data_IF_727031080651
#
_entry.id   IF_727031080651
#
_cell.length_a   1.000
_cell.length_b   1.000
_cell.length_c   1.000
_cell.angle_alpha   90.00
_cell.angle_beta   90.00
_cell.angle_gamma   90.00
#
_symmetry.space_group_name_H-M   'P 1'
#
loop_
_entity.id
_entity.type
_entity.pdbx_description
1 polymer ?
2 non-polymer ?
3 water ?
#
# COMPACT_ATOMS: atom_id res chain seq x y z
N UNK A 4 7.34 14.78 18.67
CA UNK A 4 8.17 15.44 17.63
C UNK A 4 7.46 15.46 16.28
N UNK A 5 7.71 16.52 15.51
CA UNK A 5 7.12 16.63 14.19
C UNK A 5 7.80 15.61 13.30
N UNK A 6 9.02 15.22 13.71
CA UNK A 6 9.81 14.24 12.97
C UNK A 6 9.05 12.91 12.97
N UNK A 7 8.47 12.57 14.12
CA UNK A 7 7.71 11.34 14.25
C UNK A 7 6.39 11.40 13.47
N UNK A 8 5.68 12.52 13.59
CA UNK A 8 4.42 12.67 12.88
C UNK A 8 4.66 12.65 11.37
N UNK A 9 5.79 13.23 10.97
CA UNK A 9 6.18 13.32 9.57
C UNK A 9 6.24 11.95 8.90
N UNK A 10 6.65 10.92 9.64
CA UNK A 10 6.73 9.58 9.10
C UNK A 10 5.35 8.99 8.83
N UNK A 11 4.42 9.22 9.76
CA UNK A 11 3.05 8.71 9.61
C UNK A 11 2.32 9.42 8.48
N UNK A 12 2.51 10.73 8.38
CA UNK A 12 1.88 11.50 7.32
C UNK A 12 2.49 11.07 5.98
N UNK A 13 3.80 10.85 5.99
CA UNK A 13 4.48 10.43 4.78
C UNK A 13 3.99 9.09 4.26
N UNK A 14 3.78 8.14 5.17
CA UNK A 14 3.32 6.82 4.77
C UNK A 14 1.94 6.87 4.14
N UNK A 15 1.04 7.67 4.73
CA UNK A 15 -0.32 7.77 4.22
C UNK A 15 -0.39 8.57 2.91
N UNK A 16 0.17 9.76 2.90
CA UNK A 16 0.16 10.57 1.68
C UNK A 16 0.99 9.94 0.57
N UNK A 17 2.05 9.23 0.95
CA UNK A 17 2.89 8.57 -0.04
C UNK A 17 2.11 7.53 -0.81
N UNK A 18 1.20 6.85 -0.11
CA UNK A 18 0.36 5.82 -0.71
C UNK A 18 -0.46 6.47 -1.84
N UNK A 19 -1.13 7.56 -1.52
CA UNK A 19 -1.96 8.27 -2.49
C UNK A 19 -1.15 8.84 -3.64
N UNK A 20 0.03 9.38 -3.34
CA UNK A 20 0.89 9.94 -4.38
C UNK A 20 1.28 8.85 -5.38
N UNK A 21 1.63 7.67 -4.87
CA UNK A 21 2.01 6.57 -5.74
C UNK A 21 0.85 6.06 -6.58
N UNK A 22 -0.32 6.03 -5.98
CA UNK A 22 -1.54 5.59 -6.66
C UNK A 22 -1.83 6.55 -7.82
N UNK A 23 -1.84 7.85 -7.53
CA UNK A 23 -2.12 8.86 -8.55
C UNK A 23 -1.08 8.87 -9.67
N UNK A 24 0.20 8.83 -9.31
CA UNK A 24 1.26 8.82 -10.31
C UNK A 24 1.25 7.58 -11.18
N UNK A 25 1.18 6.41 -10.54
CA UNK A 25 1.17 5.16 -11.26
C UNK A 25 -0.04 4.97 -12.16
N UNK A 26 -1.17 5.53 -11.75
CA UNK A 26 -2.40 5.41 -12.52
C UNK A 26 -2.24 6.01 -13.92
N UNK A 27 -1.30 6.94 -14.05
CA UNK A 27 -1.05 7.60 -15.33
C UNK A 27 -0.54 6.63 -16.39
N UNK A 28 0.18 5.59 -15.95
CA UNK A 28 0.73 4.63 -16.90
C UNK A 28 0.38 3.16 -16.61
N UNK A 29 -0.67 2.94 -15.83
CA UNK A 29 -1.07 1.57 -15.53
C UNK A 29 -1.47 0.84 -16.82
N UNK A 30 -1.04 -0.40 -16.94
CA UNK A 30 -1.38 -1.20 -18.11
C UNK A 30 -0.38 -1.08 -19.26
N UNK A 31 0.56 -0.16 -19.15
CA UNK A 31 1.56 0.03 -20.20
C UNK A 31 2.81 -0.81 -19.96
N UNK A 32 3.28 -1.52 -21.00
CA UNK A 32 4.48 -2.35 -20.84
C UNK A 32 5.70 -1.49 -20.53
N UNK A 33 6.57 -2.02 -19.68
CA UNK A 33 7.79 -1.32 -19.30
C UNK A 33 8.59 -0.93 -20.55
N UNK A 34 9.22 0.25 -20.50
CA UNK A 34 10.03 0.71 -21.62
C UNK A 34 9.33 1.07 -22.91
N UNK A 35 8.02 1.30 -22.87
CA UNK A 35 7.30 1.64 -24.09
C UNK A 35 6.65 3.02 -24.00
N UNK A 36 6.95 3.75 -22.92
CA UNK A 36 6.36 5.07 -22.73
C UNK A 36 7.35 6.04 -22.08
N UNK A 37 7.13 7.36 -22.27
CA UNK A 37 8.00 8.39 -21.70
C UNK A 37 8.05 8.30 -20.19
N UNK A 38 9.23 8.54 -19.61
CA UNK A 38 9.37 8.48 -18.17
C UNK A 38 8.39 9.38 -17.43
N UNK A 39 7.66 8.79 -16.49
CA UNK A 39 6.71 9.53 -15.67
C UNK A 39 7.50 10.27 -14.60
N UNK A 40 7.30 11.58 -14.51
CA UNK A 40 8.01 12.39 -13.52
C UNK A 40 7.09 13.38 -12.82
N UNK A 41 5.99 13.72 -13.48
CA UNK A 41 5.06 14.70 -12.94
C UNK A 41 3.63 14.23 -12.83
N UNK A 42 2.85 14.92 -12.00
CA UNK A 42 1.44 14.64 -11.80
C UNK A 42 0.69 15.26 -12.98
N UNK A 43 0.57 14.52 -14.07
CA UNK A 43 -0.11 15.03 -15.25
C UNK A 43 -1.50 14.45 -15.42
N UNK A 44 -1.82 13.44 -14.61
CA UNK A 44 -3.11 12.79 -14.73
C UNK A 44 -3.08 11.95 -15.99
N UNK A 45 -4.25 11.60 -16.51
CA UNK A 45 -4.31 10.79 -17.71
C UNK A 45 -4.53 9.31 -17.44
N UNK A 46 -3.82 8.47 -18.18
CA UNK A 46 -3.98 7.04 -18.01
C UNK A 46 -5.26 6.57 -18.67
N UNK A 47 -5.57 5.27 -18.61
CA UNK A 47 -6.78 4.72 -19.23
C UNK A 47 -8.10 5.33 -18.73
N UNK A 48 -8.06 6.03 -17.61
CA UNK A 48 -9.27 6.64 -17.06
C UNK A 48 -9.30 8.17 -17.12
N UNK A 49 -8.42 8.74 -17.95
CA UNK A 49 -8.34 10.19 -18.10
C UNK A 49 -8.48 10.90 -16.76
N UNK A 50 -7.71 10.46 -15.78
CA UNK A 50 -7.77 11.06 -14.46
C UNK A 50 -7.22 12.48 -14.41
N UNK A 51 -7.82 13.34 -13.58
CA UNK A 51 -7.30 14.71 -13.48
C UNK A 51 -5.98 14.55 -12.72
N UNK A 52 -5.08 15.52 -12.84
CA UNK A 52 -3.79 15.44 -12.13
C UNK A 52 -4.02 15.28 -10.63
N UNK A 53 -3.23 14.43 -10.00
CA UNK A 53 -3.36 14.24 -8.56
C UNK A 53 -4.51 13.37 -8.09
N UNK A 54 -5.31 12.85 -9.02
CA UNK A 54 -6.42 11.99 -8.62
C UNK A 54 -5.98 10.54 -8.53
N UNK A 55 -6.31 9.91 -7.41
CA UNK A 55 -5.96 8.51 -7.18
C UNK A 55 -7.13 7.58 -7.54
N UNK A 56 -7.00 6.31 -7.18
CA UNK A 56 -8.03 5.33 -7.54
C UNK A 56 -8.54 4.50 -6.36
N UNK A 57 -8.98 3.28 -6.62
CA UNK A 57 -9.52 2.42 -5.58
C UNK A 57 -8.50 2.10 -4.49
N UNK A 58 -7.22 2.10 -4.86
CA UNK A 58 -6.17 1.81 -3.89
C UNK A 58 -6.30 2.75 -2.70
N UNK A 59 -6.29 4.05 -2.99
CA UNK A 59 -6.40 5.07 -1.96
C UNK A 59 -7.81 5.12 -1.35
N UNK A 60 -8.82 4.86 -2.17
CA UNK A 60 -10.19 4.87 -1.65
C UNK A 60 -10.33 3.84 -0.54
N UNK A 61 -9.80 2.64 -0.76
CA UNK A 61 -9.88 1.60 0.25
C UNK A 61 -9.07 1.98 1.49
N UNK A 62 -7.93 2.64 1.27
CA UNK A 62 -7.10 3.07 2.38
C UNK A 62 -7.89 4.07 3.23
N UNK A 63 -8.61 4.98 2.58
CA UNK A 63 -9.41 5.98 3.29
C UNK A 63 -10.52 5.29 4.09
N UNK A 64 -11.20 4.33 3.46
CA UNK A 64 -12.28 3.59 4.12
C UNK A 64 -11.77 2.89 5.37
N UNK A 65 -10.61 2.22 5.23
CA UNK A 65 -10.02 1.51 6.36
C UNK A 65 -9.65 2.49 7.48
N UNK A 66 -9.07 3.62 7.10
CA UNK A 66 -8.68 4.64 8.07
C UNK A 66 -9.88 5.14 8.87
N UNK A 67 -10.98 5.44 8.19
CA UNK A 67 -12.18 5.93 8.87
C UNK A 67 -12.76 4.86 9.77
N UNK A 68 -12.72 3.61 9.31
CA UNK A 68 -13.23 2.50 10.09
C UNK A 68 -12.45 2.37 11.39
N UNK A 69 -11.13 2.41 11.28
CA UNK A 69 -10.26 2.29 12.45
C UNK A 69 -10.49 3.39 13.47
N UNK A 70 -10.59 4.62 12.98
CA UNK A 70 -10.80 5.77 13.85
C UNK A 70 -12.19 5.74 14.48
N UNK A 71 -13.15 5.16 13.76
CA UNK A 71 -14.53 5.09 14.23
C UNK A 71 -14.81 3.96 15.21
N UNK A 72 -14.20 2.80 15.01
CA UNK A 72 -14.47 1.68 15.92
C UNK A 72 -13.35 0.65 16.03
N UNK A 73 -12.12 1.12 16.13
CA UNK A 73 -10.99 0.22 16.26
C UNK A 73 -10.94 -0.79 15.13
N UNK A 74 -10.42 -1.98 15.43
CA UNK A 74 -10.34 -3.03 14.42
C UNK A 74 -11.65 -3.81 14.32
N UNK A 75 -12.42 -3.49 13.28
CA UNK A 75 -13.72 -4.10 13.04
C UNK A 75 -13.86 -4.45 11.56
N UNK A 76 -13.42 -5.67 11.18
CA UNK A 76 -13.50 -6.13 9.79
C UNK A 76 -14.89 -6.05 9.20
N UNK A 77 -15.90 -6.24 10.04
CA UNK A 77 -17.28 -6.18 9.58
C UNK A 77 -17.57 -4.75 9.10
N UNK A 78 -17.15 -3.76 9.90
CA UNK A 78 -17.37 -2.37 9.55
C UNK A 78 -16.54 -2.00 8.33
N UNK A 79 -15.35 -2.57 8.22
CA UNK A 79 -14.48 -2.29 7.08
C UNK A 79 -15.21 -2.67 5.80
N UNK A 80 -15.76 -3.88 5.77
CA UNK A 80 -16.49 -4.37 4.62
C UNK A 80 -17.77 -3.58 4.36
N UNK A 81 -18.43 -3.09 5.42
CA UNK A 81 -19.63 -2.30 5.22
C UNK A 81 -19.26 -1.06 4.42
N UNK A 82 -18.13 -0.45 4.78
CA UNK A 82 -17.65 0.74 4.10
C UNK A 82 -17.18 0.45 2.68
N UNK A 83 -16.45 -0.65 2.48
CA UNK A 83 -16.00 -0.99 1.14
C UNK A 83 -17.21 -1.21 0.26
N UNK A 84 -18.15 -2.01 0.76
CA UNK A 84 -19.37 -2.34 0.03
C UNK A 84 -20.12 -1.08 -0.37
N UNK A 85 -20.29 -0.18 0.60
CA UNK A 85 -20.99 1.08 0.37
C UNK A 85 -20.26 1.88 -0.72
N UNK A 86 -18.94 1.97 -0.59
CA UNK A 86 -18.11 2.69 -1.55
C UNK A 86 -18.25 2.03 -2.93
N UNK A 87 -18.31 0.72 -2.94
CA UNK A 87 -18.43 -0.08 -4.16
C UNK A 87 -19.78 0.12 -4.86
N UNK A 88 -20.86 0.11 -4.09
CA UNK A 88 -22.19 0.27 -4.66
C UNK A 88 -22.52 1.70 -5.10
N UNK A 89 -21.77 2.67 -4.59
CA UNK A 89 -22.00 4.06 -4.98
C UNK A 89 -21.37 4.39 -6.33
N UNK A 90 -20.48 3.52 -6.79
CA UNK A 90 -19.84 3.72 -8.07
C UNK A 90 -20.37 2.81 -9.14
N UNK A 91 -19.87 2.98 -10.37
CA UNK A 91 -20.30 2.16 -11.49
C UNK A 91 -19.11 1.63 -12.28
N UNK A 104 -11.99 -10.19 -8.03
CA UNK A 104 -11.72 -10.90 -6.76
C UNK A 104 -12.33 -10.15 -5.58
N UNK A 105 -12.12 -8.84 -5.56
CA UNK A 105 -12.64 -7.99 -4.49
C UNK A 105 -14.15 -7.81 -4.61
N UNK A 106 -14.63 -7.62 -5.84
CA UNK A 106 -16.07 -7.44 -6.03
C UNK A 106 -16.79 -8.73 -5.65
N UNK A 107 -16.15 -9.86 -5.90
CA UNK A 107 -16.73 -11.15 -5.55
C UNK A 107 -16.78 -11.26 -4.03
N UNK A 108 -15.73 -10.77 -3.37
CA UNK A 108 -15.67 -10.81 -1.91
C UNK A 108 -16.75 -9.91 -1.30
N UNK A 109 -16.91 -8.72 -1.87
CA UNK A 109 -17.91 -7.79 -1.37
C UNK A 109 -19.32 -8.38 -1.49
N UNK A 110 -19.62 -9.00 -2.63
CA UNK A 110 -20.93 -9.61 -2.85
C UNK A 110 -21.09 -10.83 -1.96
N UNK A 111 -19.99 -11.52 -1.66
CA UNK A 111 -20.04 -12.70 -0.80
C UNK A 111 -20.46 -12.22 0.59
N UNK A 112 -19.84 -11.13 1.04
CA UNK A 112 -20.16 -10.55 2.34
C UNK A 112 -21.61 -10.07 2.40
N UNK A 113 -22.05 -9.41 1.35
CA UNK A 113 -23.41 -8.89 1.29
C UNK A 113 -24.44 -9.99 1.45
N UNK A 114 -24.13 -11.16 0.91
CA UNK A 114 -25.04 -12.30 0.96
C UNK A 114 -24.95 -13.18 2.21
N UNK A 115 -23.76 -13.32 2.76
CA UNK A 115 -23.55 -14.20 3.92
C UNK A 115 -23.27 -13.53 5.25
N UNK A 116 -22.79 -12.30 5.23
CA UNK A 116 -22.47 -11.61 6.46
C UNK A 116 -21.07 -11.94 6.97
N UNK A 117 -20.34 -12.78 6.23
CA UNK A 117 -18.98 -13.16 6.61
C UNK A 117 -18.00 -12.07 6.17
N UNK A 118 -17.42 -11.33 7.15
CA UNK A 118 -16.47 -10.25 6.82
C UNK A 118 -15.18 -10.72 6.15
N UNK A 119 -14.75 -11.94 6.48
CA UNK A 119 -13.53 -12.49 5.90
C UNK A 119 -13.96 -13.25 4.65
N UNK A 120 -14.41 -12.48 3.66
CA UNK A 120 -14.93 -13.03 2.42
C UNK A 120 -13.92 -13.35 1.32
N UNK A 121 -12.64 -13.22 1.62
CA UNK A 121 -11.64 -13.52 0.61
C UNK A 121 -11.54 -15.02 0.40
N UNK A 122 -11.23 -15.44 -0.82
CA UNK A 122 -11.10 -16.86 -1.12
C UNK A 122 -9.66 -17.19 -1.50
N UNK A 123 -9.36 -18.49 -1.61
CA UNK A 123 -8.01 -18.94 -1.95
C UNK A 123 -7.50 -18.50 -3.32
N UNK A 124 -8.40 -18.00 -4.17
CA UNK A 124 -8.00 -17.54 -5.49
C UNK A 124 -7.52 -16.09 -5.44
N UNK A 125 -7.76 -15.43 -4.31
CA UNK A 125 -7.36 -14.05 -4.18
C UNK A 125 -5.91 -13.88 -3.79
N UNK A 126 -5.01 -13.90 -4.76
CA UNK A 126 -3.58 -13.73 -4.49
C UNK A 126 -3.11 -12.36 -4.97
N UNK A 127 -4.07 -11.51 -5.31
CA UNK A 127 -3.75 -10.16 -5.77
C UNK A 127 -3.14 -9.28 -4.69
N UNK A 128 -2.81 -8.04 -5.05
CA UNK A 128 -2.18 -7.11 -4.12
C UNK A 128 -3.12 -6.15 -3.40
N UNK A 129 -4.42 -6.36 -3.53
CA UNK A 129 -5.38 -5.49 -2.87
C UNK A 129 -5.10 -5.22 -1.39
N UNK A 130 -4.75 -6.25 -0.61
CA UNK A 130 -4.47 -6.04 0.82
C UNK A 130 -3.26 -5.14 1.07
N UNK A 131 -2.31 -5.15 0.14
CA UNK A 131 -1.10 -4.32 0.27
C UNK A 131 -1.32 -2.85 -0.04
N UNK A 132 -2.14 -2.59 -1.06
CA UNK A 132 -2.38 -1.23 -1.51
C UNK A 132 -3.07 -0.30 -0.52
N UNK A 133 -3.74 -0.89 0.47
CA UNK A 133 -4.51 -0.11 1.45
C UNK A 133 -4.04 -0.23 2.89
N UNK A 134 -2.94 -0.96 3.11
CA UNK A 134 -2.44 -1.24 4.45
C UNK A 134 -2.03 -0.15 5.44
N UNK A 135 -1.27 0.84 4.98
CA UNK A 135 -0.77 1.91 5.84
C UNK A 135 -1.62 2.33 7.05
N UNK A 136 -2.88 2.69 6.83
CA UNK A 136 -3.73 3.11 7.97
C UNK A 136 -3.72 2.17 9.17
N UNK A 137 -3.73 0.87 8.92
CA UNK A 137 -3.71 -0.11 10.00
C UNK A 137 -2.44 -0.02 10.84
N UNK A 138 -1.30 0.14 10.18
CA UNK A 138 -0.03 0.22 10.89
C UNK A 138 0.09 1.56 11.64
N UNK A 139 -0.46 2.62 11.07
CA UNK A 139 -0.39 3.92 11.72
C UNK A 139 -1.11 3.89 13.07
N UNK A 140 -2.26 3.23 13.10
CA UNK A 140 -3.06 3.16 14.33
C UNK A 140 -2.70 2.03 15.29
N UNK A 141 -2.27 0.89 14.74
CA UNK A 141 -1.94 -0.26 15.60
C UNK A 141 -0.46 -0.62 15.59
N UNK A 142 0.37 0.35 15.29
CA UNK A 142 1.82 0.19 15.24
C UNK A 142 2.39 -0.59 16.43
N UNK A 143 1.92 -0.25 17.63
CA UNK A 143 2.44 -0.86 18.85
C UNK A 143 1.68 -2.08 19.36
N UNK A 144 0.64 -2.50 18.65
CA UNK A 144 -0.12 -3.66 19.09
C UNK A 144 0.73 -4.90 18.95
N UNK A 145 0.75 -5.75 20.00
CA UNK A 145 1.55 -6.97 19.95
C UNK A 145 1.10 -7.94 18.86
N UNK A 146 -0.17 -7.83 18.44
CA UNK A 146 -0.70 -8.71 17.42
C UNK A 146 -0.85 -8.03 16.07
N UNK A 147 -0.04 -7.01 15.83
CA UNK A 147 -0.10 -6.27 14.56
C UNK A 147 -0.10 -7.15 13.33
N UNK A 148 0.81 -8.13 13.26
CA UNK A 148 0.86 -8.98 12.07
C UNK A 148 -0.43 -9.78 11.90
N UNK A 149 -1.02 -10.19 13.01
CA UNK A 149 -2.27 -10.94 12.96
C UNK A 149 -3.41 -10.03 12.49
N UNK A 150 -3.38 -8.78 12.95
CA UNK A 150 -4.41 -7.82 12.55
C UNK A 150 -4.27 -7.56 11.05
N UNK A 151 -3.04 -7.51 10.57
CA UNK A 151 -2.78 -7.29 9.15
C UNK A 151 -3.35 -8.46 8.33
N UNK A 152 -3.12 -9.68 8.80
CA UNK A 152 -3.63 -10.86 8.10
C UNK A 152 -5.15 -10.80 8.04
N UNK A 153 -5.79 -10.44 9.15
CA UNK A 153 -7.25 -10.35 9.18
C UNK A 153 -7.74 -9.27 8.24
N UNK A 154 -7.02 -8.15 8.18
CA UNK A 154 -7.40 -7.04 7.30
C UNK A 154 -7.28 -7.44 5.84
N UNK A 155 -6.39 -8.40 5.56
CA UNK A 155 -6.20 -8.88 4.21
C UNK A 155 -7.30 -9.88 3.86
N UNK A 156 -7.60 -10.75 4.81
CA UNK A 156 -8.60 -11.80 4.63
C UNK A 156 -10.00 -11.33 4.26
N UNK A 157 -10.30 -10.05 4.48
CA UNK A 157 -11.62 -9.53 4.15
C UNK A 157 -11.90 -9.64 2.65
N UNK A 158 -10.86 -9.47 1.84
CA UNK A 158 -11.02 -9.53 0.39
C UNK A 158 -10.13 -10.54 -0.33
N UNK A 159 -9.02 -10.94 0.30
CA UNK A 159 -8.09 -11.89 -0.29
C UNK A 159 -7.78 -13.04 0.66
N UNK A 160 -7.79 -14.27 0.14
CA UNK A 160 -7.52 -15.42 0.99
C UNK A 160 -6.33 -16.30 0.66
N UNK A 161 -5.62 -16.00 -0.43
CA UNK A 161 -4.46 -16.79 -0.82
C UNK A 161 -3.32 -16.67 0.19
N UNK A 162 -2.66 -17.78 0.48
CA UNK A 162 -1.56 -17.79 1.44
C UNK A 162 -0.52 -16.70 1.20
N UNK A 163 -0.03 -16.60 -0.04
CA UNK A 163 0.99 -15.60 -0.35
C UNK A 163 0.55 -14.15 -0.20
N UNK A 164 -0.74 -13.88 -0.36
CA UNK A 164 -1.25 -12.52 -0.21
C UNK A 164 -1.32 -12.18 1.28
N UNK A 165 -1.73 -13.15 2.08
CA UNK A 165 -1.83 -12.93 3.52
C UNK A 165 -0.44 -12.71 4.12
N UNK A 166 0.52 -13.54 3.71
CA UNK A 166 1.87 -13.43 4.23
C UNK A 166 2.54 -12.16 3.73
N UNK A 167 2.28 -11.79 2.47
CA UNK A 167 2.87 -10.58 1.90
C UNK A 167 2.43 -9.37 2.71
N UNK A 168 1.18 -9.41 3.18
CA UNK A 168 0.62 -8.30 3.96
C UNK A 168 1.32 -8.23 5.32
N UNK A 169 1.61 -9.38 5.90
CA UNK A 169 2.30 -9.42 7.20
C UNK A 169 3.70 -8.85 7.04
N UNK A 170 4.36 -9.18 5.94
CA UNK A 170 5.70 -8.67 5.69
C UNK A 170 5.64 -7.14 5.51
N UNK A 171 4.66 -6.65 4.76
CA UNK A 171 4.55 -5.20 4.57
C UNK A 171 4.25 -4.52 5.91
N UNK A 172 3.42 -5.16 6.74
CA UNK A 172 3.09 -4.58 8.04
C UNK A 172 4.36 -4.42 8.86
N UNK A 173 5.20 -5.46 8.86
CA UNK A 173 6.46 -5.42 9.59
C UNK A 173 7.33 -4.29 9.04
N UNK A 174 7.46 -4.25 7.71
CA UNK A 174 8.26 -3.22 7.05
C UNK A 174 7.83 -1.82 7.44
N UNK A 175 6.53 -1.56 7.40
CA UNK A 175 6.02 -0.25 7.76
C UNK A 175 6.28 0.09 9.21
N UNK A 176 6.01 -0.86 10.11
CA UNK A 176 6.23 -0.61 11.53
C UNK A 176 7.70 -0.26 11.79
N UNK A 177 8.59 -1.05 11.22
CA UNK A 177 10.02 -0.82 11.41
C UNK A 177 10.47 0.51 10.82
N UNK A 178 9.93 0.86 9.65
CA UNK A 178 10.30 2.12 9.01
C UNK A 178 9.84 3.28 9.88
N UNK A 179 8.63 3.18 10.41
CA UNK A 179 8.07 4.24 11.26
C UNK A 179 8.91 4.42 12.51
N UNK A 180 9.55 3.34 12.95
CA UNK A 180 10.37 3.38 14.15
C UNK A 180 11.82 3.81 13.90
N UNK A 181 12.14 4.14 12.65
CA UNK A 181 13.48 4.59 12.33
C UNK A 181 14.49 3.56 11.87
N UNK A 182 14.05 2.34 11.58
CA UNK A 182 14.98 1.30 11.12
C UNK A 182 15.62 1.74 9.82
N UNK A 183 16.92 1.47 9.64
CA UNK A 183 17.63 1.86 8.41
C UNK A 183 17.25 1.02 7.21
N UNK A 184 17.43 1.56 6.02
CA UNK A 184 17.09 0.85 4.79
C UNK A 184 17.69 -0.55 4.75
N UNK A 185 18.96 -0.68 5.13
CA UNK A 185 19.61 -1.98 5.11
C UNK A 185 18.87 -3.01 5.98
N UNK A 186 18.37 -2.59 7.14
CA UNK A 186 17.66 -3.49 8.04
C UNK A 186 16.31 -3.89 7.45
N UNK A 187 15.63 -2.93 6.81
CA UNK A 187 14.33 -3.20 6.20
C UNK A 187 14.47 -4.23 5.08
N UNK A 188 15.48 -4.04 4.24
CA UNK A 188 15.71 -4.95 3.12
C UNK A 188 16.21 -6.33 3.56
N UNK A 189 16.85 -6.39 4.73
CA UNK A 189 17.36 -7.66 5.25
C UNK A 189 16.23 -8.60 5.67
N UNK A 190 15.08 -8.01 6.05
CA UNK A 190 13.91 -8.82 6.43
C UNK A 190 14.28 -9.98 7.35
N UNK A 191 15.17 -9.72 8.30
CA UNK A 191 15.65 -10.75 9.22
C UNK A 191 14.62 -11.69 9.86
N UNK A 192 13.51 -11.14 10.40
CA UNK A 192 12.51 -12.00 11.01
C UNK A 192 11.87 -13.03 10.08
N UNK A 193 11.94 -12.77 8.78
CA UNK A 193 11.34 -13.66 7.79
C UNK A 193 12.33 -14.60 7.12
N UNK A 194 13.61 -14.43 7.41
CA UNK A 194 14.63 -15.30 6.84
C UNK A 194 14.47 -16.69 7.43
N UNK A 195 14.32 -17.69 6.57
CA UNK A 195 14.15 -19.05 7.03
C UNK A 195 12.75 -19.33 7.54
N UNK A 196 11.85 -18.36 7.41
CA UNK A 196 10.47 -18.55 7.87
C UNK A 196 9.69 -19.41 6.88
N UNK A 197 8.68 -20.11 7.37
CA UNK A 197 7.86 -20.96 6.51
C UNK A 197 6.84 -20.12 5.75
N UNK A 198 7.26 -19.60 4.61
CA UNK A 198 6.42 -18.77 3.77
C UNK A 198 6.19 -19.46 2.43
N UNK A 199 5.19 -18.98 1.69
CA UNK A 199 4.89 -19.53 0.38
C UNK A 199 6.18 -19.38 -0.42
N UNK A 200 6.53 -20.40 -1.22
CA UNK A 200 7.76 -20.39 -2.04
C UNK A 200 8.03 -19.10 -2.81
N UNK A 201 6.99 -18.52 -3.40
CA UNK A 201 7.17 -17.28 -4.17
C UNK A 201 7.61 -16.14 -3.27
N UNK A 202 6.98 -16.04 -2.10
CA UNK A 202 7.31 -14.98 -1.15
C UNK A 202 8.68 -15.23 -0.52
N UNK A 203 9.01 -16.50 -0.31
CA UNK A 203 10.30 -16.84 0.26
C UNK A 203 11.40 -16.35 -0.69
N UNK A 204 11.21 -16.55 -1.99
CA UNK A 204 12.21 -16.09 -2.95
C UNK A 204 12.37 -14.58 -2.87
N UNK A 205 11.28 -13.87 -2.61
CA UNK A 205 11.36 -12.42 -2.51
C UNK A 205 12.18 -12.03 -1.29
N UNK A 206 11.80 -12.56 -0.12
CA UNK A 206 12.48 -12.28 1.13
C UNK A 206 13.96 -12.63 1.09
N UNK A 207 14.31 -13.65 0.33
CA UNK A 207 15.70 -14.10 0.23
C UNK A 207 16.54 -13.31 -0.78
N UNK A 208 15.99 -12.23 -1.31
CA UNK A 208 16.74 -11.42 -2.25
C UNK A 208 16.24 -11.31 -3.66
N UNK A 209 15.04 -11.84 -3.94
CA UNK A 209 14.53 -11.75 -5.29
C UNK A 209 14.29 -10.31 -5.75
N UNK A 210 14.12 -9.41 -4.79
CA UNK A 210 13.84 -8.00 -5.10
C UNK A 210 15.02 -7.17 -5.60
N UNK A 211 16.25 -7.70 -5.48
CA UNK A 211 17.42 -6.95 -5.92
C UNK A 211 17.44 -6.78 -7.44
N UNK A 212 16.74 -7.66 -8.15
CA UNK A 212 16.70 -7.58 -9.61
C UNK A 212 15.50 -6.76 -10.04
N UNK A 213 15.68 -5.95 -11.08
CA UNK A 213 14.59 -5.11 -11.57
C UNK A 213 13.50 -5.98 -12.20
N UNK A 214 12.23 -5.70 -11.84
CA UNK A 214 11.10 -6.47 -12.38
C UNK A 214 10.94 -6.17 -13.88
N UNK A 215 10.32 -7.09 -14.61
CA UNK A 215 10.10 -6.89 -16.04
C UNK A 215 8.87 -6.00 -16.24
N UNK A 216 8.10 -5.85 -15.18
CA UNK A 216 6.90 -5.03 -15.18
C UNK A 216 6.34 -4.95 -13.77
N UNK A 217 5.37 -4.07 -13.55
CA UNK A 217 4.77 -3.95 -12.23
C UNK A 217 3.78 -5.08 -12.06
N UNK A 218 4.07 -6.08 -11.21
CA UNK A 218 3.19 -7.23 -10.97
C UNK A 218 1.92 -6.93 -10.19
N UNK A 219 0.87 -7.71 -10.46
CA UNK A 219 -0.39 -7.57 -9.75
C UNK A 219 -0.45 -8.63 -8.65
N UNK A 220 0.42 -9.63 -8.79
CA UNK A 220 0.52 -10.74 -7.84
C UNK A 220 1.19 -10.20 -6.58
N UNK A 221 0.56 -10.40 -5.41
CA UNK A 221 1.08 -9.87 -4.15
C UNK A 221 2.58 -9.98 -3.92
N UNK A 222 3.15 -11.20 -4.00
CA UNK A 222 4.60 -11.30 -3.78
C UNK A 222 5.38 -10.43 -4.76
N UNK A 223 4.96 -10.44 -6.02
CA UNK A 223 5.63 -9.65 -7.05
C UNK A 223 5.50 -8.16 -6.82
N UNK A 224 4.34 -7.74 -6.33
CA UNK A 224 4.12 -6.32 -6.07
C UNK A 224 5.06 -5.86 -4.96
N UNK A 225 5.15 -6.66 -3.91
CA UNK A 225 6.02 -6.34 -2.79
C UNK A 225 7.47 -6.30 -3.27
N UNK A 226 7.83 -7.26 -4.12
CA UNK A 226 9.20 -7.31 -4.64
C UNK A 226 9.53 -6.07 -5.47
N UNK A 227 8.56 -5.59 -6.25
CA UNK A 227 8.78 -4.41 -7.08
C UNK A 227 8.95 -3.15 -6.22
N UNK A 228 8.17 -3.07 -5.14
CA UNK A 228 8.26 -1.92 -4.24
C UNK A 228 9.61 -1.94 -3.52
N UNK A 229 10.01 -3.12 -3.08
CA UNK A 229 11.29 -3.26 -2.38
C UNK A 229 12.45 -2.91 -3.29
N UNK A 230 12.35 -3.31 -4.57
CA UNK A 230 13.39 -3.01 -5.54
C UNK A 230 13.56 -1.51 -5.73
N UNK A 231 12.43 -0.81 -5.91
CA UNK A 231 12.44 0.63 -6.12
C UNK A 231 12.99 1.33 -4.89
N UNK A 232 12.64 0.81 -3.71
CA UNK A 232 13.09 1.38 -2.45
C UNK A 232 14.60 1.17 -2.34
N UNK A 233 15.06 -0.02 -2.73
CA UNK A 233 16.48 -0.34 -2.66
C UNK A 233 17.34 0.50 -3.61
N UNK A 234 16.84 0.78 -4.80
CA UNK A 234 17.61 1.53 -5.79
C UNK A 234 17.45 3.05 -5.72
N UNK A 235 16.28 3.51 -5.29
CA UNK A 235 16.04 4.94 -5.20
C UNK A 235 16.76 5.56 -4.01
N UNK A 236 17.47 6.66 -4.25
CA UNK A 236 18.21 7.34 -3.19
C UNK A 236 17.34 8.26 -2.33
N UNK A 237 16.17 8.61 -2.85
CA UNK A 237 15.23 9.45 -2.11
C UNK A 237 13.83 9.05 -2.53
N UNK A 238 12.82 9.63 -1.89
CA UNK A 238 11.44 9.30 -2.21
C UNK A 238 11.13 9.43 -3.69
N UNK A 239 11.44 10.60 -4.26
CA UNK A 239 11.17 10.87 -5.66
C UNK A 239 11.80 9.89 -6.64
N UNK A 240 13.09 9.64 -6.51
CA UNK A 240 13.77 8.72 -7.41
C UNK A 240 13.17 7.32 -7.35
N UNK A 241 12.92 6.85 -6.14
CA UNK A 241 12.33 5.53 -5.96
C UNK A 241 10.94 5.46 -6.54
N UNK A 242 10.16 6.51 -6.35
CA UNK A 242 8.79 6.54 -6.88
C UNK A 242 8.82 6.48 -8.40
N UNK A 243 9.72 7.22 -9.03
CA UNK A 243 9.80 7.19 -10.48
C UNK A 243 10.22 5.79 -10.96
N UNK A 244 11.14 5.14 -10.25
CA UNK A 244 11.56 3.80 -10.63
C UNK A 244 10.37 2.85 -10.55
N UNK A 245 9.60 2.98 -9.48
CA UNK A 245 8.45 2.12 -9.26
C UNK A 245 7.38 2.23 -10.34
N UNK A 246 6.89 3.43 -10.58
CA UNK A 246 5.83 3.61 -11.57
C UNK A 246 6.25 3.37 -13.01
N UNK A 247 7.51 3.63 -13.34
CA UNK A 247 7.96 3.42 -14.71
C UNK A 247 8.17 1.96 -15.10
N UNK A 248 7.84 1.06 -14.19
CA UNK A 248 7.92 -0.37 -14.47
C UNK A 248 6.66 -0.71 -15.27
N UNK A 249 5.70 0.23 -15.28
CA UNK A 249 4.46 -0.01 -16.00
C UNK A 249 3.64 -1.10 -15.33
N UNK A 250 2.77 -1.75 -16.09
CA UNK A 250 1.95 -2.80 -15.51
C UNK A 250 1.00 -2.26 -14.45
N UNK A 251 0.95 -2.92 -13.30
CA UNK A 251 0.09 -2.48 -12.20
C UNK A 251 0.84 -1.34 -11.51
N UNK A 252 1.05 -0.25 -12.26
CA UNK A 252 1.80 0.89 -11.77
C UNK A 252 1.20 1.67 -10.60
N UNK A 253 -0.12 1.82 -10.57
CA UNK A 253 -0.71 2.57 -9.47
C UNK A 253 -0.55 1.83 -8.15
N UNK A 254 -0.68 0.51 -8.18
CA UNK A 254 -0.57 -0.28 -6.96
C UNK A 254 0.88 -0.47 -6.52
N UNK A 255 1.79 -0.68 -7.46
CA UNK A 255 3.19 -0.81 -7.11
C UNK A 255 3.61 0.55 -6.55
N UNK A 256 3.12 1.61 -7.17
CA UNK A 256 3.45 2.94 -6.69
C UNK A 256 2.90 3.19 -5.29
N UNK A 257 1.69 2.71 -5.02
CA UNK A 257 1.06 2.88 -3.72
C UNK A 257 1.81 2.12 -2.63
N UNK A 258 2.26 0.92 -2.95
CA UNK A 258 2.98 0.12 -1.95
C UNK A 258 4.33 0.77 -1.68
N UNK A 259 5.02 1.16 -2.75
CA UNK A 259 6.30 1.85 -2.60
C UNK A 259 6.08 3.13 -1.80
N UNK A 260 5.03 3.86 -2.14
CA UNK A 260 4.74 5.11 -1.46
C UNK A 260 4.60 4.97 0.05
N UNK A 261 3.99 3.88 0.50
CA UNK A 261 3.79 3.65 1.92
C UNK A 261 5.12 3.43 2.63
N UNK A 262 5.93 2.54 2.09
CA UNK A 262 7.22 2.22 2.68
C UNK A 262 8.16 3.41 2.63
N UNK A 263 8.31 3.99 1.45
CA UNK A 263 9.19 5.14 1.27
C UNK A 263 8.66 6.34 2.04
N UNK A 264 7.35 6.47 2.12
CA UNK A 264 6.76 7.58 2.84
C UNK A 264 7.09 7.51 4.32
N UNK A 265 7.00 6.32 4.89
CA UNK A 265 7.30 6.12 6.30
C UNK A 265 8.79 6.28 6.57
N UNK A 266 9.61 5.87 5.62
CA UNK A 266 11.06 5.94 5.73
C UNK A 266 11.65 7.36 5.56
N UNK A 267 11.23 8.04 4.50
CA UNK A 267 11.74 9.38 4.20
C UNK A 267 10.98 10.52 4.86
N UNK A 268 9.69 10.30 5.10
CA UNK A 268 8.86 11.32 5.73
C UNK A 268 8.18 12.24 4.73
N UNK A 269 7.08 12.83 5.17
CA UNK A 269 6.31 13.74 4.32
C UNK A 269 7.14 14.90 3.77
N UNK A 270 8.06 15.42 4.57
CA UNK A 270 8.88 16.52 4.12
C UNK A 270 9.77 16.17 2.94
N UNK A 271 9.96 14.88 2.70
CA UNK A 271 10.81 14.42 1.61
C UNK A 271 10.06 14.15 0.31
N UNK A 272 8.74 14.19 0.37
CA UNK A 272 7.93 13.96 -0.82
C UNK A 272 7.83 15.29 -1.58
N UNK A 273 8.14 15.29 -2.88
CA UNK A 273 8.07 16.51 -3.69
C UNK A 273 6.83 17.35 -3.40
N UNK A 274 7.05 18.60 -3.02
CA UNK A 274 5.93 19.48 -2.71
C UNK A 274 4.91 19.61 -3.83
N UNK A 275 5.36 19.67 -5.07
CA UNK A 275 4.42 19.82 -6.18
C UNK A 275 3.50 18.61 -6.31
N UNK A 276 3.97 17.45 -5.87
CA UNK A 276 3.16 16.23 -5.92
C UNK A 276 2.07 16.31 -4.87
N UNK A 277 2.43 16.81 -3.69
CA UNK A 277 1.46 16.93 -2.60
C UNK A 277 0.43 18.03 -2.86
N UNK A 278 0.86 19.15 -3.43
CA UNK A 278 -0.06 20.25 -3.71
C UNK A 278 -1.09 19.89 -4.79
N UNK A 279 -0.75 18.93 -5.66
CA UNK A 279 -1.64 18.51 -6.72
C UNK A 279 -2.56 17.37 -6.28
N UNK A 280 -2.17 16.71 -5.20
CA UNK A 280 -2.91 15.57 -4.67
C UNK A 280 -4.34 15.84 -4.19
N UNK A 281 -5.29 15.08 -4.73
CA UNK A 281 -6.70 15.22 -4.35
C UNK A 281 -6.90 14.85 -2.88
N UNK A 282 -7.64 15.69 -2.16
CA UNK A 282 -7.94 15.48 -0.74
C UNK A 282 -6.69 15.37 0.15
N UNK A 283 -5.66 16.12 -0.23
CA UNK A 283 -4.41 16.13 0.53
C UNK A 283 -4.65 16.43 2.02
N UNK A 284 -5.37 17.51 2.30
CA UNK A 284 -5.63 17.90 3.68
C UNK A 284 -6.43 16.87 4.47
N UNK A 285 -7.41 16.25 3.82
CA UNK A 285 -8.23 15.25 4.49
C UNK A 285 -7.35 14.08 4.94
N UNK A 286 -6.44 13.67 4.07
CA UNK A 286 -5.55 12.56 4.40
C UNK A 286 -4.56 12.93 5.51
N UNK A 287 -4.07 14.15 5.51
CA UNK A 287 -3.14 14.58 6.55
C UNK A 287 -3.81 14.53 7.91
N UNK A 288 -5.08 14.94 7.95
CA UNK A 288 -5.83 14.93 9.20
C UNK A 288 -6.04 13.49 9.66
N UNK A 289 -6.38 12.61 8.73
CA UNK A 289 -6.61 11.21 9.04
C UNK A 289 -5.34 10.55 9.57
N UNK A 290 -4.21 10.83 8.91
CA UNK A 290 -2.93 10.26 9.30
C UNK A 290 -2.56 10.68 10.72
N UNK A 291 -2.80 11.96 11.04
CA UNK A 291 -2.49 12.46 12.37
C UNK A 291 -3.41 11.84 13.41
N UNK A 292 -4.68 11.66 13.08
CA UNK A 292 -5.65 11.08 13.99
C UNK A 292 -5.26 9.62 14.29
N UNK A 293 -4.87 8.89 13.26
CA UNK A 293 -4.47 7.49 13.41
C UNK A 293 -3.22 7.39 14.28
N UNK A 294 -2.28 8.29 14.09
CA UNK A 294 -1.05 8.29 14.87
C UNK A 294 -1.37 8.55 16.35
N UNK A 295 -2.24 9.52 16.60
CA UNK A 295 -2.63 9.84 17.97
C UNK A 295 -3.22 8.60 18.61
N UNK A 296 -3.99 7.85 17.82
CA UNK A 296 -4.63 6.64 18.27
C UNK A 296 -3.63 5.56 18.68
N UNK A 297 -2.50 5.50 17.99
CA UNK A 297 -1.47 4.51 18.29
C UNK A 297 -0.78 4.79 19.61
N UNK A 298 -0.85 6.05 20.06
CA UNK A 298 -0.22 6.45 21.31
C UNK A 298 -1.20 6.28 22.46
X LIG B 1 -3.89 -1.57 -10.05
X LIG C 1 -6.35 1.03 -8.86
#
# INVERSE_FOLDING_TARGET
>A
MKGLKERQDRRLGAFLGLAVGDALGAQVEGLPKGTFPEVREMKGGGPHRLPPGFWTDDTSQALCLAESLLQRGFDPKDQMDRYLRWYREGYRSATGVCFGLGHATRRALERYAATGDPYAGDEAGAGNGPLMRLAPLVLAYENHPDLLSLARRAARTTHGAREALEATEVLAWLLREALRGAPKEALLALEPFRGADLHPALRRVVEGGFWEAPEEGPGYAPGTLAAALWAFARGRDFEEGMRLAVNLGGDADTVGAVYGQLAGAYYGLGAIPGRWLRALHLREEMEALALALYRMSMASPRE
>B hetero
1 GD3 GD
>C hetero
1 GD3 GD
#
